data_IF_243670474559
#
_entry.id   IF_243670474559
#
_cell.length_a   1.000
_cell.length_b   1.000
_cell.length_c   1.000
_cell.angle_alpha   90.00
_cell.angle_beta   90.00
_cell.angle_gamma   90.00
#
_symmetry.space_group_name_H-M   'P 1'
#
loop_
_entity.id
_entity.type
_entity.pdbx_description
1 polymer ?
#
# COMPACT_ATOMS: atom_id res chain seq x y z
N UNK A 1 34.90 23.99 3.53
CA UNK A 1 34.28 24.59 3.36
C UNK A 1 33.08 23.44 3.49
N UNK A 2 32.48 22.48 4.79
CA UNK A 2 31.12 21.30 4.02
C UNK A 2 30.52 21.98 4.01
N UNK A 3 29.62 21.47 3.07
CA UNK A 3 27.70 21.57 2.68
C UNK A 3 27.41 20.43 2.85
N UNK A 4 26.77 20.04 4.35
CA UNK A 4 26.20 19.20 4.95
C UNK A 4 24.69 19.34 4.04
N UNK A 5 24.50 18.31 3.01
CA UNK A 5 23.04 18.15 2.71
C UNK A 5 21.76 17.81 3.85
N UNK A 6 21.32 18.12 5.08
CA UNK A 6 21.04 18.02 5.59
C UNK A 6 19.34 17.00 5.17
N UNK A 7 19.72 15.53 5.29
CA UNK A 7 17.99 14.73 5.21
C UNK A 7 17.04 15.12 5.48
N UNK A 8 16.01 15.28 4.32
CA UNK A 8 15.45 15.34 5.16
C UNK A 8 13.84 14.62 6.39
N UNK A 9 14.54 15.71 7.68
CA UNK A 9 13.40 15.34 8.65
C UNK A 9 12.26 14.61 8.59
N UNK A 10 12.34 13.03 9.28
CA UNK A 10 11.16 12.67 9.48
C UNK A 10 9.77 12.59 8.91
N UNK A 11 9.34 11.78 8.22
CA UNK A 11 7.69 11.61 7.51
C UNK A 11 6.92 11.89 9.08
N UNK A 12 7.31 11.36 9.92
CA UNK A 12 6.61 12.05 11.62
C UNK A 12 6.12 12.92 11.18
N UNK A 13 7.32 13.72 10.91
CA UNK A 13 6.67 15.93 11.20
C UNK A 13 5.93 15.84 10.44
N UNK A 14 5.83 15.67 8.75
CA UNK A 14 4.30 15.82 8.06
C UNK A 14 3.53 15.11 8.28
N UNK A 15 3.20 14.11 9.25
CA UNK A 15 1.78 13.44 10.04
C UNK A 15 1.09 13.78 11.05
N UNK A 16 2.09 14.72 12.03
CA UNK A 16 1.56 15.51 13.31
C UNK A 16 1.65 16.99 12.96
N UNK A 17 2.12 17.34 11.86
CA UNK A 17 1.88 18.98 11.51
C UNK A 17 0.53 19.22 10.84
N UNK A 18 -0.57 18.85 11.60
CA UNK A 18 -1.40 19.21 10.94
C UNK A 18 -2.38 20.37 11.56
N UNK A 19 -1.29 21.21 11.71
CA UNK A 19 -1.99 22.73 12.62
C UNK A 19 -1.33 23.49 11.48
N UNK A 20 -1.23 23.30 10.12
CA UNK A 20 -0.55 24.17 8.74
C UNK A 20 -0.75 23.48 7.35
N UNK A 21 -0.76 22.41 7.16
CA UNK A 21 -1.05 21.42 5.84
C UNK A 21 -2.30 20.74 5.83
N UNK A 22 -3.12 21.17 4.64
CA UNK A 22 -4.41 20.02 4.38
C UNK A 22 -3.72 18.85 4.27
N UNK A 23 -4.83 18.01 4.19
CA UNK A 23 -4.59 16.57 4.17
C UNK A 23 -4.44 16.26 2.49
N UNK A 24 -5.36 17.29 1.95
CA UNK A 24 -4.99 16.88 0.49
C UNK A 24 -3.69 17.05 0.20
N UNK A 25 -3.47 18.39 0.97
CA UNK A 25 -1.51 18.18 0.35
C UNK A 25 -0.70 17.31 0.82
N UNK A 26 -0.75 16.92 2.21
CA UNK A 26 -0.07 15.76 2.73
C UNK A 26 -0.43 14.84 1.85
N UNK A 27 -1.05 13.98 1.05
CA UNK A 27 -1.37 13.13 0.11
C UNK A 27 -0.65 13.85 -1.31
N UNK A 28 -1.12 14.76 -1.94
CA UNK A 28 -0.20 15.24 -2.95
C UNK A 28 1.16 14.88 -2.89
N UNK A 29 1.86 15.53 -1.71
CA UNK A 29 3.20 14.77 -1.18
C UNK A 29 3.19 14.09 -1.27
N UNK A 30 2.93 12.79 -0.51
CA UNK A 30 2.55 11.46 -0.57
C UNK A 30 3.33 10.66 -1.97
N UNK A 31 1.85 11.31 -2.61
CA UNK A 31 2.16 10.79 -4.22
C UNK A 31 3.22 11.05 -5.17
N UNK A 32 3.66 12.26 -4.76
CA UNK A 32 4.83 12.84 -5.57
C UNK A 32 6.23 11.71 -4.96
N UNK A 33 6.35 11.62 -3.98
CA UNK A 33 7.46 10.98 -3.07
C UNK A 33 7.49 9.48 -3.61
N UNK A 34 6.03 8.75 -4.31
CA UNK A 34 6.33 7.41 -4.77
C UNK A 34 6.73 7.68 -6.35
N UNK A 35 7.08 9.06 -6.67
CA UNK A 35 7.15 9.23 -8.08
C UNK A 35 6.43 9.44 -9.20
N UNK A 36 4.93 10.26 -8.73
CA UNK A 36 4.32 10.24 -9.48
C UNK A 36 4.76 11.95 -9.76
N UNK A 37 4.75 12.35 -10.93
CA UNK A 37 5.66 13.83 -11.25
C UNK A 37 4.52 14.62 -11.73
N UNK A 38 3.30 14.30 -12.19
CA UNK A 38 1.94 15.05 -12.57
C UNK A 38 0.98 15.03 -11.95
N UNK A 39 0.96 15.32 -10.31
CA UNK A 39 -0.24 15.64 -9.28
C UNK A 39 -0.56 17.18 -9.11
N UNK A 40 -1.46 16.80 -9.94
CA UNK A 40 -2.11 18.79 -9.48
C UNK A 40 -3.01 18.46 -8.54
N UNK A 41 -3.17 19.92 -8.14
CA UNK A 41 -4.44 20.23 -7.36
C UNK A 41 -5.62 20.64 -8.21
N UNK A 42 -6.78 19.93 -8.14
CA UNK A 42 -7.95 20.58 -8.79
C UNK A 42 -8.19 22.39 -8.28
N UNK A 43 -8.15 22.20 -6.72
CA UNK A 43 -8.95 23.79 -6.82
C UNK A 43 -8.03 24.77 -7.43
N UNK A 44 -6.53 24.52 -7.52
CA UNK A 44 -5.14 25.25 -8.30
C UNK A 44 -5.47 25.74 -9.88
N UNK A 45 -6.53 24.43 -10.25
CA UNK A 45 -6.91 24.85 -11.70
C UNK A 45 -8.21 25.28 -12.07
N UNK A 46 -8.88 25.74 -11.24
CA UNK A 46 -10.00 26.40 -11.03
C UNK A 46 -10.43 27.48 -10.69
N UNK A 47 -10.09 29.00 -11.39
CA UNK A 47 -10.67 30.13 -10.77
C UNK A 47 -11.64 30.27 -10.62
N UNK A 48 -12.95 30.03 -10.92
CA UNK A 48 -14.48 30.01 -11.38
C UNK A 48 -15.02 28.67 -11.33
N UNK A 49 -15.70 27.96 -10.32
CA UNK A 49 -16.72 27.31 -10.94
C UNK A 49 -17.16 26.27 -9.80
N UNK A 50 -17.63 24.90 -10.05
CA UNK A 50 -17.93 24.15 -8.61
C UNK A 50 -17.01 23.23 -8.57
N UNK A 51 -16.52 23.41 -7.23
CA UNK A 51 -15.69 21.91 -6.71
C UNK A 51 -16.22 20.61 -7.17
N UNK A 52 -14.85 20.11 -7.54
CA UNK A 52 -15.27 18.79 -8.60
C UNK A 52 -13.79 17.39 -7.49
N UNK A 53 -13.10 16.94 -7.71
CA UNK A 53 -12.66 16.10 -7.14
C UNK A 53 -11.09 16.73 -6.57
N UNK A 54 -10.18 16.53 -5.14
CA UNK A 54 -9.33 16.87 -4.95
C UNK A 54 -7.57 16.84 -5.67
N UNK A 55 -6.91 16.07 -6.46
CA UNK A 55 -6.38 16.29 -7.06
C UNK A 55 -6.56 15.23 -8.30
N UNK A 56 -5.92 15.57 -9.13
CA UNK A 56 -5.64 15.11 -10.26
C UNK A 56 -4.11 14.34 -11.02
N UNK A 57 -4.28 12.84 -11.19
CA UNK A 57 -2.74 12.28 -11.47
C UNK A 57 -2.51 12.26 -13.31
N UNK A 58 -1.89 13.16 -13.81
CA UNK A 58 -1.04 13.09 -15.42
C UNK A 58 -0.53 12.40 -15.56
N UNK A 59 0.55 11.31 -15.23
CA UNK A 59 1.63 10.64 -15.38
C UNK A 59 1.55 9.54 -16.61
N UNK A 60 0.10 9.03 -16.46
CA UNK A 60 -0.07 7.81 -17.05
C UNK A 60 -1.73 8.02 -17.49
N UNK A 61 -1.73 6.70 -18.39
CA UNK A 61 -3.25 6.66 -18.94
C UNK A 61 -4.10 5.47 -18.18
N UNK A 62 -5.30 4.71 -17.78
CA UNK A 62 -6.08 6.64 -17.71
C UNK A 62 -5.69 7.32 -16.21
N UNK A 63 -6.00 8.70 -16.51
CA UNK A 63 -5.77 9.97 -15.91
C UNK A 63 -6.55 9.51 -14.81
N UNK A 64 -5.84 9.65 -13.48
CA UNK A 64 -6.85 9.45 -11.97
C UNK A 64 -6.72 10.60 -11.76
N UNK A 65 -8.20 10.72 -10.89
CA UNK A 65 -9.03 11.66 -10.39
C UNK A 65 -8.88 10.98 -8.63
N UNK A 66 -8.17 11.93 -7.92
CA UNK A 66 -8.08 11.28 -6.56
C UNK A 66 -8.90 12.42 -5.59
N UNK A 67 -9.67 11.50 -4.76
CA UNK A 67 -10.82 12.37 -3.48
C UNK A 67 -9.85 11.83 -2.09
N UNK A 68 -9.85 13.09 -1.41
CA UNK A 68 -9.36 12.59 0.01
C UNK A 68 -10.41 13.06 0.79
N UNK A 69 -10.48 12.29 2.08
CA UNK A 69 -11.56 12.44 2.49
C UNK A 69 -10.96 11.85 4.38
N UNK A 70 -11.39 13.16 5.00
CA UNK A 70 -11.27 12.47 6.62
C UNK A 70 -11.93 12.75 7.02
N UNK A 71 -12.71 11.24 8.09
CA UNK A 71 -13.93 11.03 8.83
C UNK A 71 -13.36 10.40 10.38
N UNK A 72 -14.09 10.69 11.32
CA UNK A 72 -14.06 10.48 12.35
C UNK A 72 -14.13 8.83 13.10
N UNK A 73 -14.85 8.00 11.90
CA UNK A 73 -15.83 7.19 12.02
C UNK A 73 -15.11 6.01 10.80
N UNK A 74 -15.81 4.86 10.45
CA UNK A 74 -15.89 4.10 9.41
C UNK A 74 -16.11 5.13 8.24
N UNK A 75 -15.98 4.85 7.42
CA UNK A 75 -16.18 5.23 5.84
C UNK A 75 -17.75 4.36 5.62
N UNK A 76 -18.52 5.18 5.23
CA UNK A 76 -19.97 5.15 4.37
C UNK A 76 -19.83 4.77 3.14
N UNK A 77 -20.74 3.96 2.70
CA UNK A 77 -20.52 3.44 1.10
C UNK A 77 -20.65 4.99 0.24
N UNK A 78 -21.24 6.17 0.87
CA UNK A 78 -21.51 7.74 0.48
C UNK A 78 -20.17 8.30 0.62
N UNK A 79 -18.95 7.94 1.39
CA UNK A 79 -18.05 8.46 1.50
C UNK A 79 -16.37 8.47 0.28
N UNK A 80 -17.22 6.46 0.46
CA UNK A 80 -16.04 5.98 -0.34
C UNK A 80 -16.05 6.24 -1.66
N UNK A 81 -17.75 5.77 -2.22
CA UNK A 81 -17.95 6.27 -3.94
C UNK A 81 -17.88 7.73 -4.33
N UNK A 82 -17.17 8.69 -3.37
CA UNK A 82 -17.68 10.19 -4.26
C UNK A 82 -16.85 10.75 -5.39
N UNK A 83 -15.64 10.04 -5.60
CA UNK A 83 -14.77 9.61 -6.69
C UNK A 83 -15.63 9.38 -8.20
N UNK A 84 -16.29 8.60 -8.05
CA UNK A 84 -17.26 8.15 -9.25
C UNK A 84 -18.02 9.19 -9.98
N UNK A 85 -18.50 10.10 -8.91
CA UNK A 85 -19.18 11.12 -9.37
C UNK A 85 -18.65 12.09 -10.27
N UNK A 86 -17.48 12.12 -10.42
CA UNK A 86 -16.85 12.96 -11.39
C UNK A 86 -16.17 12.33 -12.78
N UNK A 87 -16.44 11.19 -12.56
CA UNK A 87 -15.47 10.26 -13.61
C UNK A 87 -16.76 10.55 -15.12
N UNK A 88 -17.25 10.41 -15.40
CA UNK A 88 -18.29 10.78 -16.51
C UNK A 88 -18.34 12.18 -16.87
N UNK A 89 -18.27 13.41 -15.52
CA UNK A 89 -18.50 14.80 -15.94
C UNK A 89 -17.11 15.04 -16.99
N UNK A 90 -15.91 14.28 -15.95
CA UNK A 90 -14.60 14.72 -16.89
C UNK A 90 -14.48 14.38 -18.02
N UNK A 91 -14.68 12.75 -18.09
CA UNK A 91 -14.40 12.33 -19.63
C UNK A 91 -15.28 13.00 -20.70
N UNK A 92 -16.68 13.39 -20.07
CA UNK A 92 -16.94 14.70 -21.17
C UNK A 92 -16.47 16.02 -21.66
N UNK A 93 -16.11 16.38 -20.47
CA UNK A 93 -15.04 17.66 -20.43
C UNK A 93 -14.23 17.63 -21.14
N UNK A 94 -13.22 16.36 -20.85
CA UNK A 94 -12.18 16.13 -21.91
C UNK A 94 -12.20 15.41 -23.57
N UNK A 95 -13.19 15.19 -23.22
CA UNK A 95 -13.60 14.21 -24.72
C UNK A 95 -12.56 13.27 -24.71
N UNK A 96 -12.54 12.28 -23.66
CA UNK A 96 -11.76 11.30 -23.25
C UNK A 96 -12.14 10.30 -22.10
N UNK A 97 -12.50 8.95 -22.32
CA UNK A 97 -12.88 7.86 -21.68
C UNK A 97 -11.63 6.98 -20.54
N UNK A 98 -10.72 7.22 -21.00
CA UNK A 98 -9.76 6.89 -20.21
C UNK A 98 -9.22 7.49 -18.97
N UNK A 99 -10.49 8.16 -17.75
CA UNK A 99 -10.25 8.33 -16.75
C UNK A 99 -10.67 7.50 -15.62
N UNK A 100 -9.83 7.13 -14.68
CA UNK A 100 -9.93 6.62 -13.52
C UNK A 100 -10.21 6.83 -12.29
N UNK A 101 -10.43 6.54 -11.24
CA UNK A 101 -10.85 7.02 -10.02
C UNK A 101 -9.75 6.55 -8.87
N UNK A 102 -9.78 7.07 -7.79
CA UNK A 102 -8.91 6.88 -6.39
C UNK A 102 -9.49 7.58 -5.16
N UNK A 103 -10.14 6.51 -4.15
CA UNK A 103 -10.18 7.03 -2.84
C UNK A 103 -9.56 7.57 -1.72
N UNK A 104 -8.98 8.16 -1.17
CA UNK A 104 -7.87 7.58 -0.42
C UNK A 104 -8.62 8.64 1.19
N UNK A 105 -9.16 7.31 1.92
CA UNK A 105 -9.66 7.86 3.28
C UNK A 105 -9.22 8.21 4.90
N UNK A 106 -9.06 9.43 4.92
CA UNK A 106 -8.65 9.11 6.18
C UNK A 106 -9.55 8.58 7.78
N UNK A 107 -9.97 7.30 7.55
CA UNK A 107 -10.58 6.88 8.21
C UNK A 107 -10.28 6.85 9.86
N UNK A 108 -11.47 7.33 11.02
CA UNK A 108 -11.04 6.75 12.34
C UNK A 108 -10.10 8.26 12.57
N UNK A 109 -9.76 9.26 11.77
CA UNK A 109 -8.59 10.01 12.24
C UNK A 109 -8.44 10.22 13.86
N UNK A 110 -9.49 10.36 14.59
CA UNK A 110 -8.87 10.79 15.89
C UNK A 110 -8.06 9.27 16.72
N UNK A 111 -7.99 8.15 16.27
CA UNK A 111 -7.80 6.82 16.54
C UNK A 111 -5.92 7.04 16.00
N UNK A 112 -5.49 6.85 16.67
CA UNK A 112 -3.89 6.29 16.32
C UNK A 112 -3.47 5.42 15.68
N UNK A 113 -2.66 5.60 14.18
CA UNK A 113 -2.94 4.75 13.34
C UNK A 113 -2.37 3.00 13.18
N UNK A 114 -1.89 2.68 14.47
CA UNK A 114 -1.86 1.12 14.69
C UNK A 114 -2.88 0.39 15.63
N UNK A 115 -4.00 1.70 15.90
CA UNK A 115 -5.05 1.24 16.31
C UNK A 115 -6.30 0.96 15.63
N UNK A 116 -6.17 1.75 14.63
CA UNK A 116 -7.54 1.48 13.42
C UNK A 116 -7.47 0.12 12.77
N UNK A 117 -9.20 0.38 12.19
CA UNK A 117 -9.11 -0.94 11.88
C UNK A 117 -8.62 -1.69 10.86
N UNK A 118 -7.74 -2.17 10.07
CA UNK A 118 -7.35 -2.74 9.17
C UNK A 118 -8.42 -2.97 8.04
N UNK A 119 -9.50 -3.76 8.17
CA UNK A 119 -10.82 -3.84 7.41
C UNK A 119 -11.96 -2.13 7.34
N UNK A 120 -11.57 -1.29 6.90
CA UNK A 120 -12.33 0.03 7.20
C UNK A 120 -13.61 -0.08 5.79
N UNK A 121 -13.30 -0.98 5.07
CA UNK A 121 -14.30 -0.99 3.69
C UNK A 121 -15.21 -2.20 3.76
N UNK A 122 -16.07 -2.22 3.95
CA UNK A 122 -17.39 -3.26 3.54
C UNK A 122 -17.05 -4.55 2.24
N UNK A 123 -17.82 -5.05 2.46
CA UNK A 123 -17.71 -5.89 1.16
C UNK A 123 -18.98 -5.17 0.00
N UNK A 124 -20.02 -4.65 0.39
CA UNK A 124 -20.44 -3.98 -0.49
C UNK A 124 -19.77 -2.68 -1.40
N UNK A 125 -19.15 -1.84 -0.25
CA UNK A 125 -18.51 -1.09 -0.75
C UNK A 125 -17.13 -1.09 -1.73
N UNK A 126 -16.49 -2.58 -1.31
CA UNK A 126 -15.75 -3.06 -2.38
C UNK A 126 -16.18 -3.56 -3.57
N UNK A 127 -17.04 -4.25 -3.83
CA UNK A 127 -17.99 -5.09 -4.84
C UNK A 127 -18.27 -3.22 -5.76
N UNK A 128 -18.67 -2.18 -5.16
CA UNK A 128 -19.27 -1.36 -6.12
C UNK A 128 -17.95 -0.36 -6.58
N UNK A 129 -17.02 -0.38 -5.66
CA UNK A 129 -15.86 0.49 -6.03
C UNK A 129 -14.97 -0.40 -7.72
N UNK A 130 -15.15 -1.65 -7.62
CA UNK A 130 -14.77 -2.40 -8.73
C UNK A 130 -15.52 -2.74 -9.88
N UNK A 131 -16.84 -2.76 -9.71
CA UNK A 131 -18.08 -2.11 -10.52
C UNK A 131 -17.83 -0.89 -11.38
N UNK A 132 -17.62 0.24 -10.61
CA UNK A 132 -17.37 1.48 -11.49
C UNK A 132 -15.95 1.67 -11.76
N UNK A 133 -15.09 0.81 -11.31
CA UNK A 133 -13.71 1.10 -11.63
C UNK A 133 -13.22 1.96 -11.03
N UNK A 134 -13.06 2.16 -9.98
CA UNK A 134 -11.94 3.28 -8.98
C UNK A 134 -11.51 2.35 -7.80
N UNK A 135 -10.32 3.02 -7.27
CA UNK A 135 -9.50 2.34 -6.34
C UNK A 135 -9.79 2.63 -5.10
N UNK A 136 -9.50 1.96 -4.15
CA UNK A 136 -10.35 2.45 -2.40
C UNK A 136 -8.98 2.30 -1.12
N UNK A 137 -7.72 3.29 -1.19
CA UNK A 137 -6.63 3.36 -0.07
C UNK A 137 -7.31 3.74 1.06
N UNK A 138 -6.37 3.57 2.12
CA UNK A 138 -6.21 4.55 3.52
C UNK A 138 -4.95 5.30 3.66
N UNK A 139 -5.24 5.99 4.44
CA UNK A 139 -3.59 7.00 4.61
C UNK A 139 -2.86 6.39 5.23
N UNK A 140 -3.77 5.54 5.67
CA UNK A 140 -2.51 4.58 6.76
C UNK A 140 -2.12 3.45 5.79
N UNK A 141 -2.73 3.19 4.21
CA UNK A 141 -1.96 2.04 3.69
C UNK A 141 -0.73 3.15 2.68
N UNK A 142 -1.36 4.37 2.65
CA UNK A 142 -0.61 5.18 1.62
C UNK A 142 0.81 5.98 2.93
N UNK A 143 0.72 5.88 3.72
CA UNK A 143 1.80 6.11 5.21
C UNK A 143 3.02 4.75 4.83
N UNK A 144 1.91 3.67 5.10
CA UNK A 144 3.05 2.55 5.04
C UNK A 144 3.41 2.53 3.47
N UNK A 145 3.21 2.28 2.89
CA UNK A 145 3.62 2.70 1.18
C UNK A 145 4.61 3.40 1.43
N UNK A 146 4.25 4.77 1.69
CA UNK A 146 5.50 5.68 1.51
C UNK A 146 7.12 5.69 2.13
N UNK A 147 6.24 4.80 3.84
CA UNK A 147 7.81 4.41 4.39
C UNK A 147 8.44 3.43 3.77
N UNK A 148 7.88 2.74 3.51
CA UNK A 148 8.50 1.10 2.84
C UNK A 148 9.35 1.23 1.33
N UNK A 149 8.77 2.31 0.57
CA UNK A 149 9.61 3.01 -0.67
C UNK A 149 10.87 3.51 -0.47
N UNK A 150 10.62 4.39 0.51
CA UNK A 150 11.73 5.19 0.75
C UNK A 150 12.81 4.05 2.07
N UNK A 151 12.14 3.07 2.70
CA UNK A 151 13.58 2.76 3.62
C UNK A 151 13.88 1.21 2.80
N UNK A 152 13.01 0.57 1.94
CA UNK A 152 13.14 -0.39 1.10
C UNK A 152 14.15 -0.29 -0.17
N UNK A 153 14.38 1.08 -0.62
CA UNK A 153 14.41 1.12 -1.84
C UNK A 153 13.43 0.94 -3.07
N UNK A 154 12.26 0.52 -2.65
CA UNK A 154 11.37 0.37 -3.92
C UNK A 154 11.77 1.85 -5.23
N UNK A 155 10.62 1.30 -6.08
CA UNK A 155 11.00 1.89 -7.32
C UNK A 155 10.11 2.22 -7.58
N UNK A 156 9.00 3.33 -8.49
CA UNK A 156 7.86 3.76 -9.04
C UNK A 156 7.03 2.83 -9.67
N UNK A 157 8.16 1.90 -10.31
CA UNK A 157 7.01 1.02 -11.18
C UNK A 157 6.65 -0.24 -10.16
N UNK A 158 7.07 -0.54 -8.59
CA UNK A 158 6.78 -1.18 -7.85
C UNK A 158 5.37 -0.95 -7.27
N UNK A 159 4.98 0.39 -7.22
CA UNK A 159 4.28 0.93 -6.60
C UNK A 159 3.07 1.88 -7.07
N UNK A 160 3.51 2.63 -8.43
CA UNK A 160 2.96 3.02 -8.84
C UNK A 160 1.41 2.25 -9.50
N UNK A 161 1.32 1.27 -10.20
CA UNK A 161 0.62 0.53 -10.76
C UNK A 161 -0.53 0.10 -9.37
N UNK A 162 -0.55 0.22 -8.01
CA UNK A 162 -1.23 -0.32 -7.02
C UNK A 162 -2.52 1.09 -7.35
N UNK A 163 -2.45 1.95 -7.90
CA UNK A 163 -3.12 2.88 -7.98
C UNK A 163 -4.26 3.05 -8.64
N UNK A 164 -3.97 2.29 -9.55
CA UNK A 164 -4.58 1.97 -11.17
C UNK A 164 -5.28 0.83 -10.93
N UNK A 165 -5.61 -0.06 -9.79
CA UNK A 165 -6.18 -1.06 -9.44
C UNK A 165 -7.62 -0.71 -9.27
N UNK A 166 -8.48 -1.63 -9.12
CA UNK A 166 -10.29 -1.11 -8.40
C UNK A 166 -10.21 -2.04 -7.44
N UNK A 167 -11.04 -1.44 -6.51
CA UNK A 167 -11.35 -1.72 -5.04
C UNK A 167 -10.63 -1.90 -4.21
N UNK A 168 -10.19 -2.89 -3.03
CA UNK A 168 -9.16 -2.13 -2.46
C UNK A 168 -7.55 -2.36 -2.67
N UNK A 169 -7.10 -1.12 -2.44
CA UNK A 169 -5.54 -1.02 -2.63
C UNK A 169 -4.90 -0.87 -1.35
N UNK A 170 -4.38 -2.35 -0.69
CA UNK A 170 -3.27 -2.38 0.23
C UNK A 170 -1.54 -1.21 -0.21
N UNK A 171 -1.01 -1.40 1.24
CA UNK A 171 0.22 -1.23 0.70
C UNK A 171 1.11 -2.12 0.01
N UNK A 172 1.06 -3.09 -0.87
CA UNK A 172 2.08 -3.99 -0.93
C UNK A 172 2.27 -3.96 -2.31
N UNK A 173 3.49 -4.17 -2.82
CA UNK A 173 4.19 -3.28 -3.92
C UNK A 173 4.06 -5.08 -5.10
N UNK A 174 4.25 -4.40 -5.95
CA UNK A 174 3.64 -5.31 -7.45
C UNK A 174 4.53 -6.60 -7.70
N UNK A 175 5.67 -6.19 -7.22
CA UNK A 175 6.89 -7.25 -6.73
C UNK A 175 6.69 -8.01 -5.83
N UNK A 176 5.58 -8.41 -4.90
CA UNK A 176 5.45 -8.93 -3.95
C UNK A 176 4.59 -9.75 -4.09
N UNK A 177 4.75 -11.25 -4.41
CA UNK A 177 3.86 -12.30 -3.92
C UNK A 177 3.83 -13.04 -3.23
N UNK A 178 1.87 -13.10 -2.65
CA UNK A 178 1.83 -13.60 -1.51
C UNK A 178 2.19 -15.15 -1.32
N UNK A 179 2.69 -15.72 -0.32
CA UNK A 179 2.99 -17.12 -0.44
C UNK A 179 2.15 -17.68 1.07
N UNK A 180 1.75 -16.88 2.09
CA UNK A 180 0.79 -17.21 3.62
C UNK A 180 0.65 -15.95 4.53
N UNK A 181 0.82 -17.61 5.61
CA UNK A 181 0.82 -16.75 6.67
C UNK A 181 1.63 -17.37 7.78
N UNK A 182 2.25 -16.79 8.50
CA UNK A 182 3.16 -17.09 10.09
C UNK A 182 1.59 -17.70 10.82
N UNK A 183 2.05 -19.26 11.00
CA UNK A 183 1.24 -20.29 12.15
C UNK A 183 2.27 -20.23 13.22
N UNK A 184 3.35 -20.13 13.00
CA UNK A 184 3.90 -20.48 14.76
C UNK A 184 5.60 -20.37 14.33
N UNK A 185 6.04 -19.87 15.81
CA UNK A 185 7.36 -19.05 15.87
C UNK A 185 7.95 -20.26 16.62
N UNK A 186 9.06 -20.91 16.45
CA UNK A 186 9.72 -22.01 16.77
C UNK A 186 11.04 -21.20 17.74
N UNK A 187 10.58 -20.47 18.82
CA UNK A 187 11.92 -19.16 19.27
C UNK A 187 13.27 -19.99 19.64
N UNK A 188 12.74 -21.07 20.46
CA UNK A 188 14.54 -21.97 20.71
C UNK A 188 15.47 -22.04 19.53
N UNK A 189 14.88 -21.93 18.34
CA UNK A 189 16.13 -22.61 16.88
C UNK A 189 15.91 -21.35 16.19
N UNK A 190 15.04 -20.40 16.28
CA UNK A 190 14.72 -19.03 15.44
C UNK A 190 13.94 -19.41 14.12
N UNK A 191 13.06 -20.16 14.26
CA UNK A 191 12.83 -20.64 12.86
C UNK A 191 10.76 -19.93 13.18
N UNK A 192 10.22 -19.80 11.79
CA UNK A 192 9.03 -19.63 11.35
C UNK A 192 8.03 -20.53 10.56
N UNK A 193 7.24 -21.41 10.96
CA UNK A 193 6.43 -22.17 10.25
C UNK A 193 5.68 -20.96 9.40
N UNK A 194 5.07 -21.29 8.25
CA UNK A 194 4.54 -20.54 7.64
C UNK A 194 3.29 -21.61 6.83
N UNK A 195 2.45 -21.25 6.68
CA UNK A 195 1.41 -21.97 5.92
C UNK A 195 1.55 -21.09 4.60
N UNK A 196 2.10 -22.16 3.63
CA UNK A 196 1.32 -21.84 2.14
C UNK A 196 0.92 -21.52 1.80
N UNK A 197 0.40 -20.56 1.53
CA UNK A 197 -1.33 -20.51 0.81
C UNK A 197 -1.10 -20.57 -1.01
N UNK A 198 -0.53 -19.73 -1.61
CA UNK A 198 -0.53 -18.97 -2.77
C UNK A 198 0.91 -19.92 -3.41
N UNK A 199 1.98 -18.93 -3.67
CA UNK A 199 3.03 -18.53 -4.13
C UNK A 199 3.96 -20.09 -3.35
N UNK A 200 4.64 -20.89 -4.27
CA UNK A 200 5.66 -21.72 -3.29
C UNK A 200 6.85 -20.94 -3.21
N UNK A 201 7.59 -20.95 -1.79
CA UNK A 201 8.84 -20.80 -1.70
C UNK A 201 10.04 -22.11 -1.88
N UNK A 202 11.00 -21.34 -1.95
CA UNK A 202 11.98 -22.22 -2.68
C UNK A 202 13.50 -21.73 -1.63
N UNK A 203 14.19 -22.59 -1.35
CA UNK A 203 15.70 -22.66 -1.28
C UNK A 203 16.42 -21.04 -1.59
N UNK A 204 17.07 -20.09 -1.44
CA UNK A 204 17.24 -19.05 -1.99
C UNK A 204 16.50 -17.95 -2.56
N UNK A 205 14.85 -18.17 -2.19
CA UNK A 205 14.20 -17.17 -2.33
C UNK A 205 14.32 -16.02 -1.68
N UNK A 206 14.23 -14.34 -1.95
CA UNK A 206 14.28 -13.19 -0.98
C UNK A 206 12.37 -13.29 -0.86
N UNK A 207 12.32 -13.50 0.77
CA UNK A 207 11.20 -13.30 1.93
C UNK A 207 10.62 -11.69 2.14
N UNK A 208 9.69 -11.15 1.97
CA UNK A 208 8.78 -10.13 3.03
C UNK A 208 8.02 -10.89 3.86
N UNK A 209 8.34 -10.42 5.08
CA UNK A 209 7.21 -10.57 6.46
C UNK A 209 6.55 -9.06 6.66
N UNK A 210 5.22 -9.00 6.43
CA UNK A 210 4.55 -8.20 6.46
C UNK A 210 4.27 -7.67 7.98
N UNK A 211 5.22 -6.42 8.58
CA UNK A 211 4.45 -6.07 10.22
C UNK A 211 4.03 -4.90 10.04
N UNK A 212 2.87 -4.87 10.81
CA UNK A 212 2.46 -3.39 11.08
C UNK A 212 2.64 -2.03 10.59
N UNK A 213 4.13 -1.68 10.48
CA UNK A 213 4.02 -0.44 9.69
C UNK A 213 5.36 -0.85 8.12
N UNK A 214 5.83 -1.85 9.11
CA UNK A 214 7.15 -1.84 8.22
C UNK A 214 7.16 -3.85 7.35
N UNK A 215 8.13 -3.50 6.22
CA UNK A 215 8.19 -4.93 5.72
C UNK A 215 9.58 -5.52 6.47
N UNK A 216 10.07 -6.82 6.76
CA UNK A 216 11.27 -6.97 7.21
C UNK A 216 11.53 -8.00 5.63
N UNK A 217 12.24 -7.99 5.39
CA UNK A 217 13.06 -8.73 4.24
C UNK A 217 13.93 -9.64 4.63
N UNK A 218 14.13 -10.79 3.86
CA UNK A 218 15.65 -12.12 4.41
C UNK A 218 15.36 -13.06 3.03
N UNK A 219 16.15 -13.44 3.26
CA UNK A 219 16.86 -14.87 2.35
C UNK A 219 16.09 -15.92 2.83
N UNK A 220 15.83 -16.94 2.06
CA UNK A 220 15.70 -18.33 2.45
C UNK A 220 16.54 -19.36 2.77
N UNK A 221 17.79 -19.24 3.47
CA UNK A 221 18.44 -19.89 3.51
C UNK A 221 18.54 -21.13 3.94
N UNK A 222 17.57 -21.70 4.33
CA UNK A 222 16.86 -23.19 4.41
C UNK A 222 15.66 -23.02 4.84
N UNK A 223 14.95 -24.24 4.03
CA UNK A 223 13.53 -24.75 4.07
C UNK A 223 13.34 -26.11 4.69
N UNK A 224 12.99 -26.39 5.50
CA UNK A 224 12.07 -27.55 5.86
C UNK A 224 10.43 -27.71 5.93
N UNK A 225 10.01 -29.05 5.14
CA UNK A 225 8.87 -29.27 5.22
C UNK A 225 9.19 -30.83 5.82
N UNK A 226 7.51 -30.77 7.08
CA UNK A 226 7.97 -32.19 8.07
C UNK A 226 9.27 -32.62 8.47
N UNK A 227 9.83 -31.81 9.59
CA UNK A 227 10.89 -32.06 9.32
C UNK A 227 12.21 -32.29 8.63
N UNK A 228 11.86 -32.13 7.58
CA UNK A 228 13.15 -32.87 6.17
C UNK A 228 13.56 -30.96 5.28
N UNK A 229 14.51 -31.01 5.74
CA UNK A 229 15.49 -30.10 4.45
C UNK A 229 14.48 -30.71 2.81
N UNK A 230 14.09 -29.68 2.35
CA UNK A 230 13.63 -29.32 1.04
C UNK A 230 13.92 -28.52 0.44
N UNK A 231 13.83 -28.26 -1.32
CA UNK A 231 14.52 -27.25 -1.77
C UNK A 231 13.24 -26.37 -2.25
N UNK A 232 11.73 -26.94 -2.04
CA UNK A 232 10.62 -25.69 -2.54
C UNK A 232 9.57 -26.53 -1.36
N UNK A 233 8.90 -25.73 -0.81
CA UNK A 233 7.53 -26.08 -0.54
C UNK A 233 6.26 -25.44 -1.16
N UNK A 234 5.56 -26.02 -1.49
CA UNK A 234 4.16 -25.66 -2.40
C UNK A 234 2.92 -25.61 -1.31
N UNK A 235 2.12 -24.88 -1.78
CA UNK A 235 0.90 -24.63 -1.32
C UNK A 235 0.01 -26.16 -0.60
N UNK A 236 -0.40 -25.64 0.63
CA UNK A 236 -1.00 -26.43 1.24
C UNK A 236 0.13 -27.00 2.50
N UNK A 237 1.76 -27.22 2.05
CA UNK A 237 3.15 -27.04 2.96
C UNK A 237 3.01 -26.27 4.02
N UNK A 238 3.56 -26.69 5.78
CA UNK A 238 3.56 -26.08 6.74
C UNK A 238 5.37 -26.19 6.12
N UNK A 239 6.02 -24.88 5.84
CA UNK A 239 7.17 -24.87 5.20
C UNK A 239 7.64 -24.37 6.77
N UNK A 240 9.15 -24.73 7.34
CA UNK A 240 9.74 -24.27 8.35
C UNK A 240 11.27 -23.45 7.92
N UNK A 241 10.94 -21.88 8.02
CA UNK A 241 11.96 -21.20 7.49
C UNK A 241 13.07 -20.31 8.79
N UNK A 242 14.09 -20.35 8.64
CA UNK A 242 14.81 -20.16 9.62
C UNK A 242 14.83 -18.55 9.65
N UNK A 243 14.90 -17.63 10.62
CA UNK A 243 14.16 -16.27 10.64
C UNK A 243 15.00 -15.71 11.75
N UNK A 244 15.21 -13.92 11.22
CA UNK A 244 15.69 -12.87 12.59
C UNK A 244 15.08 -12.69 12.80
N UNK A 245 13.89 -12.70 13.06
CA UNK A 245 12.76 -11.92 13.34
C UNK A 245 12.52 -12.21 14.79
N UNK A 246 12.21 -11.11 15.87
CA UNK A 246 11.72 -11.17 17.31
C UNK A 246 10.18 -11.65 17.49
N UNK A 247 10.36 -12.48 18.41
CA UNK A 247 9.01 -12.58 18.79
C UNK A 247 7.57 -12.06 18.94
N UNK A 248 8.30 -10.55 18.82
CA UNK A 248 7.35 -10.01 18.41
C UNK A 248 6.20 -9.66 17.38
N UNK A 249 7.48 -9.72 16.46
CA UNK A 249 7.43 -9.56 15.21
C UNK A 249 6.82 -10.95 14.10
N UNK A 250 7.28 -12.20 14.78
CA UNK A 250 6.81 -13.45 14.41
C UNK A 250 5.70 -14.35 15.22
N UNK A 251 4.75 -12.83 15.09
CA UNK A 251 3.35 -13.54 15.34
C UNK A 251 2.72 -13.58 14.08
N UNK A 252 1.25 -15.06 14.60
CA UNK A 252 0.50 -16.17 14.15
C UNK A 252 0.12 -14.96 13.12
N UNK A 253 -0.69 -14.92 12.10
CA UNK A 253 -1.33 -14.10 11.21
C UNK A 253 -0.31 -13.43 10.47
N UNK A 254 0.77 -13.55 10.42
CA UNK A 254 1.77 -12.34 10.06
C UNK A 254 2.00 -12.75 8.17
N UNK A 255 1.93 -11.85 7.50
CA UNK A 255 1.45 -12.14 6.15
C UNK A 255 3.18 -12.28 5.36
N UNK A 256 3.04 -13.18 4.86
CA UNK A 256 4.46 -13.37 3.95
C UNK A 256 4.68 -13.29 2.50
N UNK A 257 5.36 -12.70 1.92
CA UNK A 257 5.16 -12.27 0.38
C UNK A 257 6.79 -12.97 0.01
N UNK A 258 7.03 -13.89 -1.55
CA UNK A 258 8.31 -13.71 -2.19
C UNK A 258 8.14 -12.85 -3.01
N UNK A 259 9.54 -12.21 -3.11
CA UNK A 259 9.95 -11.40 -3.67
C UNK A 259 10.13 -11.27 -4.99
N UNK A 260 9.70 -11.21 -5.82
CA UNK A 260 9.97 -12.01 -7.71
C UNK A 260 11.32 -10.77 -7.68
N UNK A 261 11.95 -11.62 -8.12
CA UNK A 261 13.50 -10.57 -8.85
C UNK A 261 12.97 -9.96 -10.10
N UNK A 262 13.73 -8.48 -10.12
CA UNK A 262 12.91 -8.01 -11.18
C UNK A 262 13.57 -8.44 -12.62
N UNK A 263 13.11 -8.52 -13.85
CA UNK A 263 13.86 -9.34 -14.80
C UNK A 263 14.69 -7.50 -15.09
N UNK A 264 15.86 -7.96 -15.28
CA UNK A 264 16.68 -6.69 -15.62
C UNK A 264 16.56 -6.30 -17.61
N UNK A 265 15.83 -5.65 -17.49
CA UNK A 265 15.64 -4.59 -19.19
C UNK A 265 16.52 -4.17 -19.24
#
# INVERSE_FOLDING_TARGET
LAGGSACPTSFRDTVHDFGRTTLVEAVKRALSVVGFTSVLDSDELVSTGRRKEDLQIHDCSPVLLVEVKGIAGMPTEHDAIQVGKYLAPRMKEWGRTDVGGVSIINHQRNVPGLDRSLSPFTDVVLTNAIDQQFGLMTTWDLFRLVRNFLQLGWKPDDVQPLFYRHGRMEAVPVHYEYVGLIEKYFEKVGVVGIRVVEAAVQQGDRIAYELPIDYIEQEVESLQAERRAVATAAAGVLAGVKTNLTKEQARTGVRVFRIKTRATR
#
